data_IF_299374156201
#
_entry.id   IF_299374156201
#
_cell.length_a   1.000
_cell.length_b   1.000
_cell.length_c   1.000
_cell.angle_alpha   90.00
_cell.angle_beta   90.00
_cell.angle_gamma   90.00
#
_symmetry.space_group_name_H-M   'P 1'
#
loop_
_entity.id
_entity.type
_entity.pdbx_description
1 polymer ?
#
# COMPACT_ATOMS: atom_id res chain seq x y z
N UNK A 1 -9.91 39.92 -23.92
CA UNK A 1 -9.13 39.13 -23.69
C UNK A 1 -9.27 37.95 -22.55
N UNK A 2 -9.38 36.85 -23.03
CA UNK A 2 -9.68 35.75 -22.57
C UNK A 2 -9.13 35.28 -20.97
N UNK A 3 -9.09 35.74 -20.20
CA UNK A 3 -9.17 35.06 -18.60
C UNK A 3 -8.64 33.59 -19.04
N UNK A 4 -7.31 33.05 -19.00
CA UNK A 4 -6.44 32.36 -19.61
C UNK A 4 -6.48 31.92 -18.49
N UNK A 5 -7.27 30.94 -17.28
CA UNK A 5 -6.69 30.49 -15.62
C UNK A 5 -5.77 28.96 -16.16
N UNK A 6 -4.77 30.15 -16.02
CA UNK A 6 -3.21 29.10 -16.09
C UNK A 6 -3.16 28.55 -15.00
N UNK A 7 -2.94 27.06 -15.17
CA UNK A 7 -3.41 25.95 -14.11
C UNK A 7 -2.00 25.87 -13.41
N UNK A 8 -2.00 27.12 -12.01
CA UNK A 8 -0.98 27.51 -11.04
C UNK A 8 -0.52 26.05 -10.72
N UNK A 9 0.97 26.49 -10.35
CA UNK A 9 2.27 25.74 -9.93
C UNK A 9 1.36 25.45 -8.26
N UNK A 10 0.54 26.32 -7.56
CA UNK A 10 -0.28 25.28 -6.05
C UNK A 10 -1.35 24.50 -6.50
N UNK A 11 -1.98 24.72 -7.88
CA UNK A 11 -2.86 23.42 -7.90
C UNK A 11 -2.47 22.39 -8.52
N UNK A 12 -0.90 22.68 -9.18
CA UNK A 12 -0.72 21.64 -9.79
C UNK A 12 0.16 20.47 -8.40
N UNK A 13 1.05 21.49 -7.84
CA UNK A 13 1.02 20.52 -6.23
C UNK A 13 -0.35 20.19 -5.68
N UNK A 14 -1.16 20.68 -5.53
CA UNK A 14 -2.35 20.22 -4.84
C UNK A 14 -2.71 19.03 -5.10
N UNK A 15 -3.47 18.93 -6.71
CA UNK A 15 -3.38 17.84 -7.58
C UNK A 15 -2.36 16.55 -7.33
N UNK A 16 -1.07 16.55 -7.18
CA UNK A 16 -0.13 16.10 -7.30
C UNK A 16 -0.22 14.79 -5.43
N UNK A 17 -0.57 15.97 -4.40
CA UNK A 17 -0.79 15.32 -3.43
C UNK A 17 -2.31 15.13 -3.11
N UNK A 18 -3.00 14.62 -3.69
CA UNK A 18 -4.60 14.45 -3.94
C UNK A 18 -4.37 12.94 -4.45
N UNK A 19 -3.19 13.04 -5.88
CA UNK A 19 -3.24 11.69 -6.60
C UNK A 19 -2.25 10.90 -5.56
N UNK A 20 -1.11 11.80 -4.62
CA UNK A 20 -0.88 10.66 -4.09
C UNK A 20 -0.97 9.56 -2.57
N UNK A 21 -2.28 10.66 -2.09
CA UNK A 21 -3.10 10.00 -1.03
C UNK A 21 -3.86 9.13 -1.42
N UNK A 22 -4.49 9.56 -2.86
CA UNK A 22 -5.41 8.35 -3.30
C UNK A 22 -4.61 6.88 -3.50
N UNK A 23 -3.78 7.22 -3.61
CA UNK A 23 -2.39 5.68 -3.90
C UNK A 23 -2.39 5.55 -2.67
N UNK A 24 -2.51 5.70 -1.58
CA UNK A 24 -2.17 5.03 -0.62
C UNK A 24 -3.64 4.45 0.38
N UNK A 25 -4.28 5.27 -0.18
CA UNK A 25 -5.78 4.78 0.16
C UNK A 25 -6.34 3.76 -0.30
N UNK A 26 -5.80 3.52 -1.93
CA UNK A 26 -6.06 2.42 -2.72
C UNK A 26 -5.02 1.20 -2.03
N UNK A 27 -3.94 1.25 -1.48
CA UNK A 27 -2.60 0.45 -0.94
C UNK A 27 -3.53 0.07 0.26
N UNK A 28 -4.20 0.84 0.89
CA UNK A 28 -4.61 0.39 2.73
C UNK A 28 -6.26 -0.55 2.06
N UNK A 29 -6.69 0.16 1.00
CA UNK A 29 -8.25 -0.58 0.97
C UNK A 29 -7.87 -2.42 0.38
N UNK A 30 -6.52 -2.42 -0.71
CA UNK A 30 -6.16 -3.47 -0.89
C UNK A 30 -5.88 -4.47 0.06
N UNK A 31 -5.24 -3.73 0.88
CA UNK A 31 -4.63 -4.80 2.11
C UNK A 31 -5.82 -5.39 2.72
N UNK A 32 -6.71 -4.27 3.45
CA UNK A 32 -7.80 -4.57 3.75
C UNK A 32 -8.99 -5.88 3.40
N UNK A 33 -8.71 -5.69 2.35
CA UNK A 33 -9.81 -6.61 1.51
C UNK A 33 -8.56 -8.21 1.30
N UNK A 34 -7.31 -7.86 1.18
CA UNK A 34 -6.81 -9.28 1.45
C UNK A 34 -6.82 -9.94 2.64
N UNK A 35 -7.27 -9.17 3.51
CA UNK A 35 -7.33 -9.48 5.09
C UNK A 35 -8.73 -9.75 5.59
N UNK A 36 -9.55 -9.59 4.95
CA UNK A 36 -11.17 -10.09 5.23
C UNK A 36 -11.74 -11.24 4.78
N UNK A 37 -11.93 -12.24 6.25
CA UNK A 37 -12.57 -13.35 6.15
C UNK A 37 -13.50 -13.89 6.34
N UNK A 38 -14.57 -12.65 6.79
CA UNK A 38 -15.74 -12.91 7.23
C UNK A 38 -16.70 -12.18 5.67
N UNK A 39 -17.97 -13.00 5.38
CA UNK A 39 -18.32 -12.72 3.95
C UNK A 39 -19.11 -10.73 4.00
N UNK A 40 -19.38 -10.59 5.49
CA UNK A 40 -20.03 -9.29 5.68
C UNK A 40 -18.96 -8.31 5.27
N UNK A 41 -17.72 -8.69 5.76
CA UNK A 41 -16.05 -7.96 5.64
C UNK A 41 -15.41 -7.54 4.73
N UNK A 42 -15.99 -8.77 3.83
CA UNK A 42 -15.43 -8.92 2.19
C UNK A 42 -16.21 -7.93 1.54
N UNK A 43 -17.81 -7.40 1.62
CA UNK A 43 -18.27 -6.92 0.73
C UNK A 43 -17.90 -5.53 1.17
N UNK A 44 -17.79 -5.58 2.51
CA UNK A 44 -17.57 -3.52 2.73
C UNK A 44 -15.78 -3.30 2.22
N UNK A 45 -14.84 -4.50 2.27
CA UNK A 45 -13.96 -4.26 1.45
C UNK A 45 -13.45 -4.03 0.01
N UNK A 46 -14.38 -5.38 -0.57
CA UNK A 46 -14.27 -5.04 -2.05
C UNK A 46 -15.48 -3.17 -2.53
N UNK A 47 -16.05 -2.52 -1.42
CA UNK A 47 -16.72 -1.74 -1.78
C UNK A 47 -15.67 -0.41 -1.68
N UNK A 48 -14.92 -0.87 -0.99
CA UNK A 48 -13.56 0.19 -0.34
C UNK A 48 -12.80 0.35 -1.42
N UNK A 49 -12.27 -1.16 -1.85
CA UNK A 49 -11.12 -0.78 -2.77
C UNK A 49 -12.23 -0.17 -4.11
N UNK A 50 -13.27 -0.58 -4.62
CA UNK A 50 -13.54 -0.09 -5.78
C UNK A 50 -13.57 1.45 -5.89
N UNK A 51 -14.00 2.06 -4.72
CA UNK A 51 -14.01 3.44 -4.19
C UNK A 51 -12.77 4.16 -4.30
N UNK A 52 -11.68 3.34 -3.97
CA UNK A 52 -10.28 4.23 -3.94
C UNK A 52 -9.81 3.78 -5.03
N UNK A 53 -9.68 3.01 -5.88
CA UNK A 53 -9.17 2.65 -6.97
C UNK A 53 -9.75 4.12 -7.98
N UNK A 54 -11.39 3.67 -7.97
CA UNK A 54 -11.43 4.94 -9.24
C UNK A 54 -11.90 6.11 -8.34
N UNK A 55 -11.31 6.80 -7.45
CA UNK A 55 -10.64 8.10 -7.14
C UNK A 55 -9.20 7.95 -7.83
N UNK A 56 -8.55 7.13 -7.44
CA UNK A 56 -6.92 7.56 -8.17
C UNK A 56 -7.51 7.29 -9.27
N UNK A 57 -7.85 7.01 -10.27
CA UNK A 57 -8.01 7.01 -11.57
C UNK A 57 -8.48 7.97 -12.38
N UNK A 58 -9.35 8.38 -11.28
CA UNK A 58 -10.16 10.30 -11.58
C UNK A 58 -9.26 11.13 -11.50
N UNK A 59 -8.28 10.82 -10.89
CA UNK A 59 -7.34 12.18 -10.44
C UNK A 59 -6.36 11.90 -11.39
N UNK A 60 -5.22 11.10 -11.79
CA UNK A 60 -5.29 10.22 -12.50
C UNK A 60 -5.23 10.54 -14.58
N UNK A 61 -6.22 10.77 -14.36
CA UNK A 61 -7.31 11.08 -15.64
C UNK A 61 -7.43 12.79 -15.69
N UNK A 62 -7.51 13.39 -14.52
CA UNK A 62 -6.98 15.03 -14.88
C UNK A 62 -5.73 15.44 -14.46
N UNK A 63 -4.51 14.02 -14.28
CA UNK A 63 -3.18 14.88 -14.12
C UNK A 63 -2.89 14.92 -16.23
N UNK A 64 -3.21 13.53 -16.22
CA UNK A 64 -3.24 13.40 -17.99
C UNK A 64 -3.79 14.45 -18.66
N UNK A 65 -5.03 14.55 -18.71
CA UNK A 65 -5.41 16.12 -19.22
C UNK A 65 -4.80 17.48 -19.21
N UNK A 66 -4.13 17.83 -18.26
CA UNK A 66 -3.08 18.72 -17.76
C UNK A 66 -2.05 18.67 -18.01
N UNK A 67 -1.71 16.86 -18.71
CA UNK A 67 -0.18 16.73 -18.94
C UNK A 67 1.13 17.28 -17.91
N UNK A 68 0.62 16.89 -16.64
CA UNK A 68 1.03 16.79 -15.26
C UNK A 68 1.92 15.42 -15.10
N UNK A 69 3.29 15.48 -15.66
CA UNK A 69 3.94 13.87 -14.93
C UNK A 69 3.81 13.50 -13.44
N UNK A 70 3.10 11.98 -13.62
CA UNK A 70 3.03 11.92 -12.42
C UNK A 70 3.89 10.40 -11.73
N UNK A 71 4.85 10.96 -10.84
CA UNK A 71 5.95 9.69 -10.24
C UNK A 71 5.39 8.97 -9.43
N UNK A 72 4.88 8.10 -10.10
CA UNK A 72 4.23 6.63 -8.47
C UNK A 72 5.40 5.81 -8.68
N UNK A 73 6.04 5.92 -7.20
CA UNK A 73 6.71 5.06 -6.64
C UNK A 73 6.40 3.66 -7.16
N UNK A 74 6.22 2.43 -7.30
CA UNK A 74 5.31 0.88 -7.15
C UNK A 74 6.38 0.63 -6.80
N UNK A 75 6.38 0.79 -5.24
CA UNK A 75 7.13 0.16 -4.67
C UNK A 75 6.64 -0.49 -3.68
N UNK A 76 6.13 -1.74 -4.63
CA UNK A 76 5.41 -3.13 -3.57
C UNK A 76 6.60 -4.01 -3.30
N UNK A 77 6.69 -3.18 -1.81
CA UNK A 77 7.93 -4.40 -0.97
C UNK A 77 6.45 -5.06 -0.18
N UNK A 78 6.13 -5.88 -1.25
CA UNK A 78 5.03 -6.90 -0.52
C UNK A 78 5.62 -8.09 0.61
N UNK A 79 6.96 -7.63 1.16
CA UNK A 79 7.54 -8.69 1.94
C UNK A 79 7.63 -8.12 3.42
N UNK A 80 6.76 -7.63 3.90
CA UNK A 80 6.27 -7.51 5.75
C UNK A 80 5.56 -8.24 6.07
N UNK A 81 4.90 -9.42 6.07
CA UNK A 81 4.25 -10.73 6.90
C UNK A 81 4.91 -11.93 7.25
N UNK A 82 5.61 -11.44 7.93
CA UNK A 82 5.86 -12.75 9.00
C UNK A 82 6.45 -13.75 8.29
N UNK A 83 7.78 -14.10 8.67
CA UNK A 83 8.95 -14.99 8.86
C UNK A 83 9.18 -15.33 9.91
N UNK A 84 8.70 -14.99 11.33
CA UNK A 84 9.17 -15.91 12.57
C UNK A 84 8.87 -17.26 12.21
N UNK A 85 10.02 -17.59 11.35
CA UNK A 85 10.21 -19.36 11.32
C UNK A 85 11.20 -19.26 12.62
N UNK A 86 10.53 -20.03 13.62
CA UNK A 86 11.27 -21.04 14.12
C UNK A 86 12.65 -20.81 14.77
N UNK A 87 12.72 -19.93 16.09
CA UNK A 87 13.33 -20.47 16.73
C UNK A 87 13.69 -21.73 17.68
N UNK A 88 13.11 -23.14 17.19
CA UNK A 88 13.31 -24.01 18.01
C UNK A 88 14.52 -24.22 18.85
N UNK A 89 15.11 -24.09 20.17
CA UNK A 89 16.25 -24.51 20.89
C UNK A 89 16.70 -25.52 20.40
N UNK A 90 17.99 -25.74 20.12
CA UNK A 90 18.68 -27.14 19.74
C UNK A 90 19.24 -27.48 20.79
N UNK A 91 18.19 -28.52 21.40
CA UNK A 91 18.97 -29.14 22.67
C UNK A 91 19.96 -29.86 22.30
N UNK A 92 21.44 -29.42 22.44
CA UNK A 92 22.89 -30.17 22.00
C UNK A 92 22.87 -31.17 23.18
N UNK A 93 22.29 -32.58 22.79
CA UNK A 93 22.67 -33.41 23.72
C UNK A 93 23.92 -33.85 23.54
N UNK A 94 25.14 -33.37 24.50
CA UNK A 94 26.38 -34.10 24.48
C UNK A 94 26.73 -33.61 25.67
N UNK A 95 26.80 -34.56 27.01
CA UNK A 95 27.32 -34.80 27.76
C UNK A 95 27.97 -35.71 28.25
N UNK A 96 28.85 -36.69 27.39
CA UNK A 96 29.82 -37.50 27.48
C UNK A 96 30.35 -37.88 29.10
N UNK A 97 30.32 -38.51 30.04
CA UNK A 97 30.90 -39.34 30.99
C UNK A 97 31.94 -38.80 32.17
N UNK A 98 31.44 -38.37 32.91
CA UNK A 98 32.14 -38.30 34.59
C UNK A 98 32.34 -39.78 35.05
N UNK A 99 33.19 -40.36 34.73
CA UNK A 99 34.14 -41.62 35.76
C UNK A 99 34.98 -40.96 36.78
N UNK A 100 35.12 -41.99 37.97
CA UNK A 100 36.21 -41.26 38.75
C UNK A 100 36.20 -40.19 39.85
N UNK A 101 35.72 -40.00 40.99
CA UNK A 101 36.58 -41.33 41.91
C UNK A 101 35.61 -41.48 43.42
#
# INVERSE_FOLDING_TARGET
MEDYDEFSDEQRAELLEQISKAHADWMLALQQFNNAMDVGVIDDAIYLLNAAEMRFEGLMRIARRLRIVVGVNHGLNLHSHMSDRHNSPRVNSSFTRGSSL
#
